data_IF_991285769499
#
_entry.id   IF_991285769499
#
_cell.length_a   1.000
_cell.length_b   1.000
_cell.length_c   1.000
_cell.angle_alpha   90.00
_cell.angle_beta   90.00
_cell.angle_gamma   90.00
#
_symmetry.space_group_name_H-M   'P 1'
#
loop_
_entity.id
_entity.type
_entity.pdbx_description
1 polymer ?
#
# COMPACT_ATOMS: atom_id res chain seq x y z
N UNK A 1 0.05 -1.98 8.14
CA UNK A 1 1.42 -1.78 6.69
C UNK A 1 1.87 -3.19 6.67
N UNK A 2 1.89 -3.79 8.12
CA UNK A 2 2.64 -4.97 7.95
C UNK A 2 1.31 -6.27 6.98
N UNK A 3 0.53 -6.27 7.57
CA UNK A 3 -0.30 -7.16 7.48
C UNK A 3 -1.17 -6.98 5.86
N UNK A 4 -0.82 -5.56 5.67
CA UNK A 4 -1.28 -5.12 4.52
C UNK A 4 -0.17 -5.38 2.86
N UNK A 5 0.56 -5.54 3.43
CA UNK A 5 2.01 -5.52 2.35
C UNK A 5 2.10 -7.15 1.79
N UNK A 6 1.35 -7.41 0.85
CA UNK A 6 1.55 -8.85 -0.10
C UNK A 6 2.53 -9.14 0.00
N UNK A 7 4.06 -8.81 0.35
CA UNK A 7 5.00 -9.54 0.39
C UNK A 7 5.97 -9.81 1.68
N UNK A 8 5.26 -9.31 2.71
CA UNK A 8 5.00 -9.38 4.23
C UNK A 8 6.89 -8.82 4.48
N UNK A 9 6.95 -7.37 4.24
CA UNK A 9 8.09 -6.94 4.47
C UNK A 9 8.62 -5.81 5.30
N UNK A 10 7.30 -4.97 5.53
CA UNK A 10 7.63 -4.25 6.81
C UNK A 10 8.01 -5.45 8.21
N UNK A 11 9.13 -4.53 9.34
CA UNK A 11 9.61 -5.45 10.32
C UNK A 11 9.56 -4.18 11.46
N UNK A 12 8.55 -4.26 12.48
CA UNK A 12 8.60 -3.81 13.57
C UNK A 12 9.36 -3.46 14.78
N UNK A 13 10.38 -2.20 14.99
CA UNK A 13 11.55 -2.54 15.88
C UNK A 13 10.78 -2.19 17.57
N UNK A 14 10.84 -2.83 18.48
CA UNK A 14 10.28 -3.38 19.25
C UNK A 14 10.31 -1.82 20.52
N UNK A 15 11.90 -1.49 20.63
CA UNK A 15 11.95 -0.16 21.18
C UNK A 15 11.43 0.91 20.89
N UNK A 16 11.36 1.32 19.73
CA UNK A 16 11.20 2.73 18.84
C UNK A 16 9.84 2.48 18.40
N UNK A 17 9.05 1.25 18.92
CA UNK A 17 7.28 1.01 17.81
C UNK A 17 7.53 1.52 16.46
N UNK A 18 8.42 1.27 15.74
CA UNK A 18 8.41 2.22 14.21
C UNK A 18 8.45 0.62 13.37
N UNK A 19 7.71 0.78 12.15
CA UNK A 19 8.16 0.07 11.34
C UNK A 19 9.52 -0.01 10.14
N UNK A 20 10.31 -0.47 9.96
CA UNK A 20 11.37 -0.31 9.04
C UNK A 20 11.05 -1.40 7.83
N UNK A 21 11.82 -0.89 6.80
CA UNK A 21 11.83 -1.29 5.38
C UNK A 21 12.78 -0.80 4.52
N UNK A 22 13.24 -1.35 3.42
CA UNK A 22 14.31 -0.61 2.90
C UNK A 22 13.38 0.57 1.98
N UNK A 23 14.46 1.69 1.93
CA UNK A 23 13.87 2.58 1.36
C UNK A 23 14.29 3.35 0.56
N UNK A 24 15.30 2.09 -0.51
CA UNK A 24 15.52 2.60 -1.75
C UNK A 24 16.59 3.55 -1.69
N UNK A 25 17.39 3.22 -0.83
CA UNK A 25 18.67 4.24 -0.48
C UNK A 25 17.90 5.82 -1.24
N UNK A 26 17.15 6.66 -0.47
CA UNK A 26 15.70 7.34 -0.75
C UNK A 26 17.09 8.80 -0.44
N UNK A 27 17.99 8.62 0.50
CA UNK A 27 18.86 9.80 1.21
C UNK A 27 20.00 9.70 -0.35
N UNK A 28 20.18 9.09 -0.86
CA UNK A 28 21.41 8.58 -1.96
C UNK A 28 20.48 8.78 -3.33
N UNK A 29 19.53 8.07 -3.66
CA UNK A 29 18.72 8.77 -4.90
C UNK A 29 18.54 9.99 -5.50
N UNK A 30 17.52 10.33 -4.45
CA UNK A 30 16.89 11.61 -4.40
C UNK A 30 18.74 12.79 -4.81
N UNK A 31 19.75 12.51 -4.23
CA UNK A 31 20.50 12.86 -4.75
C UNK A 31 21.77 13.17 -6.16
N UNK A 32 21.03 12.04 -6.90
CA UNK A 32 21.10 10.81 -8.20
C UNK A 32 22.81 10.16 -8.13
N UNK A 33 22.52 9.82 -6.64
CA UNK A 33 23.54 8.89 -6.56
C UNK A 33 22.86 7.56 -6.82
N UNK A 34 23.12 6.05 -6.95
CA UNK A 34 23.06 4.99 -6.96
C UNK A 34 22.86 4.20 -5.64
N UNK A 35 21.69 3.08 -4.96
CA UNK A 35 21.95 2.56 -4.43
C UNK A 35 22.74 1.94 -3.79
N UNK A 36 23.51 2.18 -2.35
CA UNK A 36 24.48 1.34 -1.43
C UNK A 36 24.64 0.23 -1.80
N UNK A 37 23.72 -1.07 -2.03
CA UNK A 37 23.95 -2.58 -2.45
C UNK A 37 23.85 -2.60 -3.72
N UNK A 38 23.55 -1.61 -5.37
CA UNK A 38 23.76 -1.79 -6.04
C UNK A 38 25.43 -1.23 -6.39
N UNK A 39 25.69 -0.44 -5.53
CA UNK A 39 26.67 -0.07 -5.65
C UNK A 39 28.06 -0.50 -5.21
N UNK A 40 27.52 -1.66 -3.80
CA UNK A 40 28.98 -2.23 -3.72
C UNK A 40 28.54 -3.80 -4.64
N UNK A 41 27.67 -3.93 -5.60
CA UNK A 41 27.60 -5.35 -6.11
C UNK A 41 28.64 -5.72 -7.30
N UNK A 42 29.74 -6.35 -6.28
CA UNK A 42 31.11 -6.92 -7.68
C UNK A 42 30.82 -7.12 -9.04
N UNK A 43 29.93 -8.15 -8.63
CA UNK A 43 29.10 -8.75 -9.87
C UNK A 43 28.32 -8.28 -11.04
N UNK A 44 27.96 -7.28 -10.53
CA UNK A 44 26.84 -6.20 -11.18
C UNK A 44 25.50 -6.93 -11.30
N UNK A 45 25.03 -7.92 -10.61
CA UNK A 45 23.94 -8.51 -10.21
C UNK A 45 22.79 -7.80 -10.16
N UNK A 46 23.16 -6.60 -9.10
CA UNK A 46 22.17 -5.51 -8.92
C UNK A 46 22.33 -4.51 -9.72
N UNK A 47 21.49 -3.99 -10.26
CA UNK A 47 21.37 -2.81 -11.65
C UNK A 47 20.23 -1.73 -11.21
N UNK A 48 20.15 -0.47 -11.20
CA UNK A 48 19.76 0.62 -10.85
C UNK A 48 19.63 1.43 -12.23
N UNK A 49 18.20 2.12 -12.42
CA UNK A 49 18.16 2.94 -13.32
C UNK A 49 16.74 3.32 -13.23
N UNK A 50 16.22 3.73 -14.57
CA UNK A 50 14.91 3.86 -15.09
C UNK A 50 13.40 2.98 -14.88
N UNK A 51 12.71 2.44 -14.51
CA UNK A 51 11.67 1.45 -14.34
C UNK A 51 11.47 0.89 -15.59
N UNK A 52 11.32 1.41 -16.54
CA UNK A 52 11.31 1.20 -18.22
C UNK A 52 12.60 0.52 -18.90
N UNK A 53 13.48 1.10 -18.59
CA UNK A 53 15.03 0.34 -18.84
C UNK A 53 15.20 -0.84 -17.95
N UNK A 54 14.88 -1.18 -16.86
CA UNK A 54 15.21 -2.16 -16.04
C UNK A 54 14.79 -3.34 -16.39
N UNK A 55 13.17 -2.81 -16.91
CA UNK A 55 12.29 -3.97 -17.23
C UNK A 55 12.39 -4.70 -18.20
N UNK A 56 12.99 -3.74 -19.79
CA UNK A 56 13.30 -4.41 -20.49
C UNK A 56 14.39 -4.90 -20.38
N UNK A 57 15.19 -4.57 -19.46
CA UNK A 57 16.99 -4.89 -19.64
C UNK A 57 16.19 -6.73 -18.40
N UNK A 58 15.72 -6.55 -17.70
CA UNK A 58 15.07 -8.04 -17.24
C UNK A 58 14.24 -9.43 -17.80
N UNK A 59 13.68 -8.77 -18.82
CA UNK A 59 13.48 -9.68 -19.85
C UNK A 59 14.53 -9.81 -21.12
N UNK A 60 15.12 -9.30 -21.42
CA UNK A 60 16.39 -9.77 -22.03
C UNK A 60 17.11 -10.37 -21.76
N UNK A 61 17.68 -10.15 -20.13
CA UNK A 61 18.40 -11.59 -19.55
C UNK A 61 17.89 -12.70 -19.35
N UNK A 62 16.88 -12.58 -19.16
CA UNK A 62 15.48 -13.61 -18.71
C UNK A 62 15.71 -14.54 -20.10
N UNK A 63 15.74 -14.10 -21.53
CA UNK A 63 15.47 -14.28 -22.33
C UNK A 63 16.74 -15.06 -23.52
N UNK A 64 17.83 -14.31 -22.64
CA UNK A 64 19.18 -14.89 -23.10
C UNK A 64 19.68 -15.76 -22.20
N UNK A 65 19.02 -16.00 -20.61
CA UNK A 65 19.21 -17.49 -19.82
C UNK A 65 18.63 -18.69 -20.37
N UNK A 66 17.47 -18.36 -21.36
CA UNK A 66 16.59 -19.28 -21.95
C UNK A 66 16.01 -20.25 -20.30
N UNK A 67 15.30 -21.12 -20.95
CA UNK A 67 14.73 -22.13 -20.27
C UNK A 67 13.52 -21.82 -19.88
N UNK A 68 13.20 -22.31 -18.60
CA UNK A 68 11.85 -21.46 -17.27
C UNK A 68 12.76 -20.29 -16.93
N UNK A 69 13.07 -19.46 -17.21
CA UNK A 69 13.83 -18.40 -16.89
C UNK A 69 12.67 -17.28 -16.38
N UNK A 70 12.51 -16.27 -15.53
CA UNK A 70 11.26 -15.76 -15.60
C UNK A 70 11.79 -14.18 -14.53
N UNK A 71 10.62 -13.82 -15.00
CA UNK A 71 10.97 -12.18 -14.11
C UNK A 71 10.08 -12.23 -13.07
N UNK A 72 10.70 -11.31 -11.99
CA UNK A 72 9.48 -11.28 -10.92
C UNK A 72 9.60 -9.70 -10.46
N UNK A 73 8.27 -9.21 -10.45
CA UNK A 73 7.96 -7.92 -9.95
C UNK A 73 7.27 -6.66 -11.11
N UNK A 74 7.91 -7.34 -12.39
CA UNK A 74 6.95 -6.61 -13.42
C UNK A 74 5.60 -6.42 -13.38
N UNK A 75 4.66 -7.33 -12.90
CA UNK A 75 3.46 -7.53 -13.10
C UNK A 75 2.15 -6.98 -12.09
N UNK A 76 2.97 -7.75 -10.81
CA UNK A 76 1.87 -7.84 -9.15
C UNK A 76 1.99 -6.51 -8.86
N UNK A 77 0.54 -6.35 -8.33
CA UNK A 77 0.61 -4.67 -7.36
C UNK A 77 0.70 -3.77 -8.58
N UNK A 78 0.47 -3.44 -10.04
CA UNK A 78 1.01 -2.71 -10.67
C UNK A 78 2.43 -2.68 -11.11
N UNK A 79 3.04 -4.20 -10.89
CA UNK A 79 4.46 -3.50 -11.17
C UNK A 79 5.53 -2.94 -9.81
N UNK A 80 6.54 -3.37 -9.35
CA UNK A 80 7.31 -3.20 -8.31
C UNK A 80 8.86 -2.11 -8.87
N UNK A 81 9.56 -1.69 -7.96
CA UNK A 81 10.25 -0.74 -8.49
C UNK A 81 11.73 -1.60 -7.71
N UNK A 82 11.33 -2.95 -7.83
CA UNK A 82 12.80 -3.92 -7.22
C UNK A 82 12.09 -5.46 -8.42
N UNK A 83 12.60 -5.14 -9.34
CA UNK A 83 12.33 -6.65 -10.19
C UNK A 83 13.95 -7.39 -10.08
N UNK A 84 13.46 -9.21 -9.99
CA UNK A 84 14.17 -9.99 -9.92
C UNK A 84 13.87 -10.67 -11.56
N UNK A 85 15.19 -11.33 -12.08
CA UNK A 85 15.46 -12.12 -12.79
C UNK A 85 16.14 -13.57 -12.18
N UNK A 86 14.99 -14.40 -12.38
CA UNK A 86 15.25 -15.55 -12.15
C UNK A 86 15.74 -16.78 -12.99
N UNK A 87 16.81 -17.65 -12.61
CA UNK A 87 16.93 -18.63 -13.93
C UNK A 87 15.99 -19.99 -14.32
N UNK A 88 15.07 -19.99 -13.42
CA UNK A 88 13.88 -20.40 -12.98
C UNK A 88 12.46 -20.36 -12.85
N UNK A 89 11.47 -21.11 -13.03
CA UNK A 89 10.01 -20.83 -12.44
C UNK A 89 10.04 -19.78 -11.13
N UNK A 90 9.31 -18.71 -11.29
CA UNK A 90 9.17 -18.22 -9.61
C UNK A 90 8.42 -19.41 -8.38
N UNK A 91 7.70 -20.45 -8.81
CA UNK A 91 7.02 -21.08 -8.04
C UNK A 91 8.05 -22.34 -7.38
N UNK A 92 9.50 -22.64 -7.77
CA UNK A 92 10.16 -23.00 -7.22
C UNK A 92 11.19 -22.61 -5.85
N UNK A 93 10.88 -21.09 -5.58
CA UNK A 93 11.19 -19.84 -4.73
C UNK A 93 9.94 -20.17 -3.58
N UNK A 94 10.74 -20.90 -2.43
CA UNK A 94 9.50 -20.98 -1.09
C UNK A 94 9.59 -19.72 -0.43
N UNK A 95 10.18 -18.96 -0.42
CA UNK A 95 10.22 -17.22 -0.19
C UNK A 95 9.64 -16.24 -0.68
N UNK A 96 9.71 -16.70 -2.46
CA UNK A 96 8.64 -15.45 -3.51
C UNK A 96 6.79 -16.17 -2.87
N UNK A 97 6.52 -14.85 -3.12
CA UNK A 97 5.13 -14.91 -2.90
C UNK A 97 4.87 -15.13 -4.95
N UNK A 98 3.72 -16.04 -4.44
CA UNK A 98 2.83 -16.19 -6.13
C UNK A 98 1.92 -15.32 -5.96
N UNK A 99 1.86 -14.88 -7.17
CA UNK A 99 0.16 -13.35 -7.77
C UNK A 99 -0.24 -13.17 -6.01
N UNK A 100 0.83 -12.19 -5.77
CA UNK A 100 1.06 -10.94 -4.40
C UNK A 100 -0.51 -10.05 -4.23
N UNK A 101 -1.60 -9.79 -3.94
CA UNK A 101 -2.56 -8.59 -4.23
C UNK A 101 -3.09 -8.13 -2.93
N UNK A 102 -3.57 -7.41 -2.85
CA UNK A 102 -4.44 -6.82 -1.62
C UNK A 102 -5.70 -7.88 -1.49
N UNK A 103 -5.98 -8.10 0.00
CA UNK A 103 -7.15 -8.65 0.06
C UNK A 103 -8.45 -7.87 -0.17
N UNK A 104 -9.18 -7.94 -0.67
CA UNK A 104 -10.63 -7.86 -0.86
C UNK A 104 -11.02 -6.75 0.34
N UNK A 105 -11.02 -7.44 1.51
CA UNK A 105 -11.65 -6.89 2.80
C UNK A 105 -11.08 -5.50 3.23
N UNK A 106 -9.75 -5.38 2.78
CA UNK A 106 -9.07 -4.27 2.74
C UNK A 106 -9.50 -3.00 2.39
N UNK A 107 -9.50 -3.46 0.58
CA UNK A 107 -9.82 -2.65 -0.06
C UNK A 107 -11.20 -1.95 -0.07
N UNK A 108 -12.35 -3.23 0.34
CA UNK A 108 -13.59 -2.61 0.56
C UNK A 108 -13.26 -2.02 1.91
N UNK A 109 -13.10 -1.76 2.97
CA UNK A 109 -12.62 -1.02 4.28
C UNK A 109 -12.02 0.78 4.18
N UNK A 110 -11.20 0.59 3.18
CA UNK A 110 -10.25 1.46 3.16
C UNK A 110 -11.02 2.50 1.67
N UNK A 111 -11.25 1.50 1.08
CA UNK A 111 -11.91 2.78 -0.89
C UNK A 111 -13.34 2.60 -0.40
N UNK A 112 -14.44 2.32 0.57
CA UNK A 112 -16.08 2.10 0.28
C UNK A 112 -16.43 2.58 1.54
N UNK A 113 -16.08 1.64 2.48
CA UNK A 113 -16.59 1.93 3.65
C UNK A 113 -16.31 3.31 4.25
N UNK A 114 -14.70 3.39 4.47
CA UNK A 114 -14.64 4.62 5.20
C UNK A 114 -15.20 5.97 3.99
N UNK A 115 -14.93 6.32 3.00
CA UNK A 115 -15.70 7.48 2.44
C UNK A 115 -17.20 7.26 2.93
N UNK A 116 -17.67 6.46 2.65
CA UNK A 116 -19.16 6.41 2.85
C UNK A 116 -19.44 6.74 3.94
N UNK A 117 -18.80 6.36 5.26
CA UNK A 117 -18.82 6.74 6.39
C UNK A 117 -19.07 8.40 6.54
N UNK A 118 -17.40 8.85 5.95
CA UNK A 118 -17.38 9.71 6.50
C UNK A 118 -18.74 10.87 5.71
N UNK A 119 -19.09 10.51 4.70
CA UNK A 119 -20.06 11.36 4.02
C UNK A 119 -21.47 11.12 5.05
N UNK A 120 -21.61 9.70 5.18
CA UNK A 120 -22.62 9.59 6.46
C UNK A 120 -22.67 10.62 7.46
N UNK A 121 -21.64 10.73 8.38
CA UNK A 121 -21.16 11.58 9.12
C UNK A 121 -21.60 13.09 8.73
N UNK A 122 -21.05 13.52 8.07
CA UNK A 122 -21.18 14.78 7.65
C UNK A 122 -22.86 15.06 7.07
N UNK A 123 -23.67 14.30 6.50
CA UNK A 123 -25.08 14.21 6.31
C UNK A 123 -25.89 14.42 7.68
N UNK A 124 -25.51 13.53 8.36
CA UNK A 124 -25.69 13.20 9.87
C UNK A 124 -25.85 14.92 10.94
N UNK A 125 -24.88 15.33 10.82
CA UNK A 125 -24.26 16.71 11.33
C UNK A 125 -25.28 17.72 10.47
N UNK A 126 -25.49 17.87 9.19
CA UNK A 126 -26.28 18.68 8.57
C UNK A 126 -27.77 18.49 8.73
N UNK A 127 -27.82 17.47 9.42
CA UNK A 127 -29.35 17.33 9.08
C UNK A 127 -29.66 17.51 10.21
N UNK A 128 -28.85 17.07 11.74
CA UNK A 128 -29.58 17.42 12.66
C UNK A 128 -29.24 19.10 13.07
N UNK A 129 -28.05 19.82 12.39
CA UNK A 129 -28.33 21.27 12.30
C UNK A 129 -29.50 22.03 11.57
N UNK A 130 -29.83 21.66 11.23
CA UNK A 130 -30.92 22.12 9.84
C UNK A 130 -32.53 21.47 10.70
N UNK A 131 -32.60 20.32 11.65
CA UNK A 131 -33.92 19.85 11.54
C UNK A 131 -34.04 20.64 13.32
N UNK A 132 -32.28 20.98 14.19
CA UNK A 132 -32.72 22.19 15.07
C UNK A 132 -33.39 23.52 14.60
N UNK A 133 -32.70 24.41 14.00
CA UNK A 133 -33.14 25.55 13.04
C UNK A 133 -34.61 26.13 12.86
N UNK A 134 -35.12 24.26 12.24
CA UNK A 134 -36.25 24.63 11.46
C UNK A 134 -37.79 24.70 12.80
N UNK A 135 -37.38 23.15 13.61
CA UNK A 135 -38.08 22.79 14.56
C UNK A 135 -38.47 23.50 15.73
N UNK A 136 -36.96 23.97 16.29
CA UNK A 136 -36.62 24.41 17.36
C UNK A 136 -36.36 23.80 18.54
N UNK A 137 -36.27 23.81 19.95
CA UNK A 137 -36.25 23.19 20.66
C UNK A 137 -37.80 22.83 21.62
N UNK A 138 -38.27 21.60 22.25
CA UNK A 138 -39.54 21.92 22.75
C UNK A 138 -39.00 22.34 24.18
N UNK A 139 -39.88 23.39 24.79
CA UNK A 139 -39.96 23.92 25.96
C UNK A 139 -40.86 22.77 26.95
N UNK A 140 -40.94 22.31 27.56
CA UNK A 140 -41.63 21.58 28.70
C UNK A 140 -42.95 22.80 29.07
N UNK A 141 -44.48 22.29 28.84
CA UNK A 141 -45.11 23.35 29.24
C UNK A 141 -45.33 23.80 30.70
N UNK A 142 -45.29 24.33 30.99
CA UNK A 142 -45.62 25.19 32.44
C UNK A 142 -46.95 25.34 32.81
N UNK A 143 -47.80 25.10 33.27
CA UNK A 143 -48.98 24.97 33.96
C UNK A 143 -49.92 23.85 33.14
N UNK A 144 -50.28 23.01 34.55
CA UNK A 144 -51.10 21.81 34.74
C UNK A 144 -51.67 21.90 35.82
N UNK A 145 -51.72 22.62 36.77
CA UNK A 145 -53.09 22.92 37.71
C UNK A 145 -53.70 23.73 37.10
N UNK A 146 -55.36 23.88 36.40
CA UNK A 146 -56.45 23.55 37.98
C UNK A 146 -57.32 22.83 37.18
N UNK A 147 -58.63 23.04 37.42
CA UNK A 147 -59.96 22.00 37.08
C UNK A 147 -60.16 20.61 37.50
N UNK A 148 -60.94 20.67 38.69
CA UNK A 148 -61.71 21.45 39.11
C UNK A 148 -63.18 20.35 38.53
#
# INVERSE_FOLDING_TARGET
CVNSCPFEIPRINPETNRAYKCTLCWDRTSRGMIPACAKACAMGTLTFGNKAEMIARAHARAKALGGDASVYGDKYVGGTHVVYVLPENVRLYEKLTINPSIPLSLILWKDVLKPLSALAIGAALVGTFFHYIIKGPKRPEEGGNEHG
#
